data_IF_406155551890
#
_entry.id   IF_406155551890
#
_cell.length_a   1.000
_cell.length_b   1.000
_cell.length_c   1.000
_cell.angle_alpha   90.00
_cell.angle_beta   90.00
_cell.angle_gamma   90.00
#
_symmetry.space_group_name_H-M   'P 1'
#
loop_
_entity.id
_entity.type
_entity.pdbx_description
1 polymer ?
#
# COMPACT_ATOMS: atom_id res chain seq x y z
N UNK A 1 14.96 7.08 8.11
CA UNK A 1 13.58 7.35 8.00
C UNK A 1 12.29 5.94 9.06
N UNK A 2 11.32 6.78 9.49
CA UNK A 2 11.06 5.61 10.41
C UNK A 2 9.61 5.01 9.09
N UNK A 3 8.68 4.83 9.60
CA UNK A 3 7.59 4.37 8.86
C UNK A 3 6.71 5.16 8.83
N UNK A 4 6.71 6.23 9.86
CA UNK A 4 5.62 7.39 9.60
C UNK A 4 6.01 8.46 8.66
N UNK A 5 7.10 8.89 8.80
CA UNK A 5 7.71 9.62 7.92
C UNK A 5 8.08 9.40 6.10
N UNK A 6 7.97 7.29 6.09
CA UNK A 6 8.08 7.10 4.77
C UNK A 6 6.58 7.12 4.29
N UNK A 7 5.11 6.92 5.15
CA UNK A 7 4.57 6.85 4.81
C UNK A 7 4.31 8.14 3.91
N UNK A 8 4.34 9.48 5.14
CA UNK A 8 3.72 10.76 4.61
C UNK A 8 4.61 11.03 3.31
N UNK A 9 6.04 10.37 3.10
CA UNK A 9 6.64 11.01 2.00
C UNK A 9 5.92 10.22 1.00
N UNK A 10 5.76 9.13 0.76
CA UNK A 10 5.33 7.86 -0.20
C UNK A 10 3.78 8.82 -0.70
N UNK A 11 3.11 9.48 0.47
CA UNK A 11 1.56 9.66 0.02
C UNK A 11 1.56 11.31 -1.01
N UNK A 12 2.62 11.81 -0.32
CA UNK A 12 3.65 13.26 -1.14
C UNK A 12 4.30 12.72 -2.54
N UNK A 13 4.72 12.10 -2.69
CA UNK A 13 5.45 11.61 -3.95
C UNK A 13 4.13 11.10 -4.89
N UNK A 14 3.28 10.01 -4.48
CA UNK A 14 2.00 10.00 -5.60
C UNK A 14 1.39 10.66 -6.05
N UNK A 15 0.96 11.53 -5.13
CA UNK A 15 0.28 12.86 -5.16
C UNK A 15 0.97 13.64 -6.05
N UNK A 16 2.12 14.47 -6.09
CA UNK A 16 3.19 15.36 -7.05
C UNK A 16 3.37 14.60 -8.14
N UNK A 17 3.22 13.29 -8.52
CA UNK A 17 4.01 12.54 -9.66
C UNK A 17 2.77 13.06 -11.09
N UNK A 18 3.46 13.62 -11.96
CA UNK A 18 3.09 14.20 -13.24
C UNK A 18 2.27 12.96 -13.83
N UNK A 19 2.32 11.83 -13.91
CA UNK A 19 1.47 10.76 -14.74
C UNK A 19 -0.09 10.53 -13.47
N UNK A 20 0.25 10.39 -12.17
CA UNK A 20 -0.73 10.24 -11.54
C UNK A 20 -1.76 11.56 -11.88
N UNK A 21 -1.02 12.86 -11.71
CA UNK A 21 -1.99 13.80 -11.62
C UNK A 21 -2.03 14.23 -12.96
N UNK A 22 -1.86 13.55 -14.03
CA UNK A 22 -2.28 13.31 -15.68
C UNK A 22 -3.88 12.57 -15.60
N UNK A 23 -3.43 11.25 -15.41
CA UNK A 23 -4.55 10.33 -15.13
C UNK A 23 -5.64 11.17 -14.50
N UNK A 24 -5.99 11.58 -12.96
CA UNK A 24 -6.16 11.98 -12.17
C UNK A 24 -7.38 13.57 -13.13
N UNK A 25 -6.67 14.12 -13.70
CA UNK A 25 -6.98 15.35 -14.55
C UNK A 25 -7.96 14.47 -15.90
N UNK A 26 -7.66 13.54 -16.80
CA UNK A 26 -8.36 12.72 -17.31
C UNK A 26 -9.49 11.89 -17.08
N UNK A 27 -9.42 11.31 -15.79
CA UNK A 27 -10.44 10.42 -15.48
C UNK A 27 -11.11 10.95 -14.24
N UNK A 28 -10.90 11.82 -13.35
CA UNK A 28 -11.45 11.97 -12.12
C UNK A 28 -10.50 11.44 -11.11
N UNK A 29 -11.48 11.30 -9.95
CA UNK A 29 -11.06 10.31 -8.82
C UNK A 29 -10.32 8.89 -9.61
N UNK A 30 -9.12 9.01 -9.06
CA UNK A 30 -8.31 7.06 -9.40
C UNK A 30 -9.21 6.31 -8.01
N UNK A 31 -9.59 5.20 -8.76
CA UNK A 31 -10.43 3.74 -8.38
C UNK A 31 -9.04 3.07 -7.88
N UNK A 32 -8.86 3.13 -6.46
CA UNK A 32 -7.62 2.14 -5.96
C UNK A 32 -8.00 1.54 -4.76
N UNK A 33 -7.27 0.20 -4.96
CA UNK A 33 -7.77 -0.50 -4.14
C UNK A 33 -6.05 -0.60 -3.49
N UNK A 34 -5.92 -1.02 -2.21
CA UNK A 34 -4.70 -0.78 -1.32
C UNK A 34 -4.84 -2.59 -0.93
N UNK A 35 -3.76 -3.11 -1.69
CA UNK A 35 -3.31 -4.98 -1.34
C UNK A 35 -2.81 -4.88 0.08
N UNK A 36 -2.83 -5.51 0.28
CA UNK A 36 -2.42 -5.95 1.99
C UNK A 36 -0.54 -6.17 1.31
N UNK A 37 0.20 -5.33 2.81
CA UNK A 37 1.80 -5.26 2.38
C UNK A 37 2.16 -7.00 2.07
N UNK A 38 3.09 -7.19 1.40
CA UNK A 38 4.07 -8.04 1.06
C UNK A 38 5.18 -8.24 2.22
N UNK A 39 5.71 -8.87 2.62
CA UNK A 39 7.10 -9.11 3.25
C UNK A 39 8.07 -10.21 2.91
N UNK A 40 8.46 -9.80 2.05
CA UNK A 40 9.70 -10.54 1.57
C UNK A 40 10.83 -10.72 1.93
N UNK A 41 11.34 -10.94 3.52
CA UNK A 41 12.15 -10.88 4.26
C UNK A 41 12.60 -11.95 4.50
N UNK A 42 13.38 -12.66 4.41
CA UNK A 42 13.68 -13.96 4.83
C UNK A 42 14.26 -14.03 6.07
N UNK A 43 14.74 -13.39 6.77
CA UNK A 43 15.27 -13.55 8.12
C UNK A 43 14.73 -13.05 9.16
N UNK A 44 13.39 -11.85 9.25
CA UNK A 44 12.35 -11.42 10.15
C UNK A 44 10.57 -11.35 9.25
N UNK A 45 9.85 -12.06 9.90
CA UNK A 45 8.65 -12.29 9.85
C UNK A 45 8.22 -10.77 10.22
N UNK A 46 7.81 -9.86 9.58
CA UNK A 46 6.53 -8.94 9.69
C UNK A 46 5.48 -9.41 10.32
N UNK A 47 4.92 -9.61 11.48
CA UNK A 47 3.50 -10.35 11.53
C UNK A 47 2.52 -10.04 10.83
N UNK A 48 1.59 -10.33 10.88
CA UNK A 48 0.27 -10.48 9.79
C UNK A 48 -0.63 -9.35 10.01
N UNK A 49 -0.64 -8.94 11.28
CA UNK A 49 -1.43 -8.04 12.38
C UNK A 49 -0.69 -6.52 11.81
N UNK A 50 0.20 -6.69 11.85
CA UNK A 50 1.50 -5.73 11.61
C UNK A 50 1.26 -5.26 10.73
N UNK A 51 1.41 -6.25 9.41
CA UNK A 51 1.26 -5.94 7.75
C UNK A 51 -0.25 -4.98 7.72
N UNK A 52 -1.30 -6.08 8.43
CA UNK A 52 -2.57 -5.26 8.04
C UNK A 52 -2.38 -3.65 8.75
N UNK A 53 -2.13 -3.43 9.91
CA UNK A 53 -2.20 -2.37 10.27
C UNK A 53 -1.11 -1.03 9.83
N UNK A 54 -0.67 -1.17 8.64
CA UNK A 54 0.59 -0.49 8.13
C UNK A 54 -0.53 -0.41 7.01
N UNK A 55 -0.68 -1.41 6.13
CA UNK A 55 -2.20 -1.42 5.20
C UNK A 55 -2.92 -0.17 5.07
N UNK A 56 -3.66 -0.50 6.48
CA UNK A 56 -5.03 0.70 6.91
C UNK A 56 -4.46 1.19 7.30
N UNK A 57 -2.90 1.99 7.92
CA UNK A 57 -2.07 3.36 8.08
C UNK A 57 -1.92 4.52 6.64
N UNK A 58 -1.36 3.53 5.93
CA UNK A 58 -1.65 4.11 4.35
C UNK A 58 -2.54 4.81 3.66
N UNK A 59 -3.92 3.81 3.89
CA UNK A 59 -4.82 4.05 3.20
C UNK A 59 -5.27 5.08 3.92
N UNK A 60 -5.28 5.73 4.98
CA UNK A 60 -6.10 6.85 5.99
C UNK A 60 -5.25 7.96 5.50
N UNK A 61 -3.69 7.78 5.55
CA UNK A 61 -3.20 8.65 5.19
C UNK A 61 -3.37 9.58 3.70
N UNK A 62 -3.35 8.74 2.66
CA UNK A 62 -3.51 9.16 1.62
C UNK A 62 -5.11 9.42 1.26
N UNK A 63 -6.04 8.97 2.02
CA UNK A 63 -7.10 9.86 2.45
C UNK A 63 -7.45 11.07 2.94
N UNK A 64 -6.43 11.13 4.19
CA UNK A 64 -6.45 12.57 4.70
C UNK A 64 -5.75 13.63 3.52
N UNK A 65 -4.52 12.89 3.03
CA UNK A 65 -3.38 13.99 2.03
C UNK A 65 -4.52 14.48 0.85
N UNK A 66 -5.32 13.86 0.49
CA UNK A 66 -5.89 13.72 -1.20
C UNK A 66 -7.27 12.78 -0.99
N UNK A 67 -8.26 13.91 -0.75
CA UNK A 67 -9.58 13.08 -0.08
C UNK A 67 -10.63 13.16 -1.93
N UNK A 68 -9.92 14.14 -2.60
CA UNK A 68 -10.81 14.28 -3.86
C UNK A 68 -9.76 13.73 -4.84
N UNK A 69 -8.92 13.39 -5.05
CA UNK A 69 -8.34 12.76 -5.65
C UNK A 69 -8.43 11.22 -6.15
N UNK A 70 -8.36 10.25 -4.86
CA UNK A 70 -8.87 9.24 -4.77
C UNK A 70 -10.11 8.25 -4.22
N UNK A 71 -10.64 7.12 -4.84
CA UNK A 71 -11.39 6.52 -4.30
C UNK A 71 -11.39 5.88 -3.69
N UNK A 72 -11.10 4.83 -2.07
CA UNK A 72 -11.03 4.13 -2.11
C UNK A 72 -11.42 2.74 -2.39
N UNK A 73 -10.78 1.70 -2.88
CA UNK A 73 -11.52 0.48 -2.97
C UNK A 73 -11.14 -0.71 -1.73
N UNK A 74 -12.30 -1.16 -1.43
CA UNK A 74 -11.49 -2.08 -0.04
C UNK A 74 -11.69 -3.26 -0.85
N UNK A 75 -10.47 -4.33 -0.28
CA UNK A 75 -9.59 -5.78 -1.08
C UNK A 75 -10.70 -6.33 -0.86
N UNK A 76 -10.68 -7.44 -2.66
CA UNK A 76 -11.54 -8.03 -2.96
C UNK A 76 -12.07 -9.15 -1.80
N UNK A 77 -11.30 -9.83 -0.89
CA UNK A 77 -11.07 -10.89 -0.12
C UNK A 77 -12.01 -9.89 1.20
N UNK A 78 -11.26 -9.53 1.83
CA UNK A 78 -11.75 -8.23 2.76
C UNK A 78 -13.04 -7.83 2.97
N UNK A 79 -13.54 -7.41 1.66
CA UNK A 79 -14.88 -7.12 1.57
C UNK A 79 -15.68 -8.02 1.33
N UNK A 80 -15.71 -9.39 0.20
CA UNK A 80 -16.45 -10.43 0.67
C UNK A 80 -16.45 -11.20 2.02
N UNK A 81 -15.58 -11.42 3.13
CA UNK A 81 -15.76 -11.47 4.25
C UNK A 81 -16.29 -10.47 4.87
N UNK A 82 -16.51 -9.26 4.87
CA UNK A 82 -17.11 -8.47 5.89
C UNK A 82 -18.75 -8.68 4.81
N UNK A 83 -18.62 -8.71 4.11
CA UNK A 83 -20.33 -8.53 3.66
C UNK A 83 -21.01 -10.28 4.28
N UNK A 84 -20.29 -10.79 3.58
CA UNK A 84 -20.94 -12.33 4.46
C UNK A 84 -21.05 -12.21 5.83
N UNK A 85 -20.30 -11.60 6.71
CA UNK A 85 -20.32 -11.78 8.24
C UNK A 85 -21.70 -10.34 8.57
N UNK A 86 -21.79 -9.72 7.72
CA UNK A 86 -22.46 -8.50 7.79
C UNK A 86 -24.29 -9.27 7.97
N UNK A 87 -24.05 -9.59 6.22
CA UNK A 87 -25.86 -10.13 5.99
C UNK A 87 -25.86 -11.91 6.33
N UNK A 88 -25.30 -12.19 6.52
CA UNK A 88 -25.48 -13.90 7.47
C UNK A 88 -25.31 -14.86 6.20
N UNK A 89 -24.94 -14.56 4.92
CA UNK A 89 -25.70 -15.66 3.69
C UNK A 89 -24.35 -15.23 2.67
N UNK A 90 -24.15 -16.36 1.74
CA UNK A 90 -22.92 -15.64 0.65
C UNK A 90 -24.15 -15.23 -0.74
N UNK A 91 -24.18 -14.14 -0.60
CA UNK A 91 -25.04 -13.63 -1.93
C UNK A 91 -24.39 -13.90 -3.15
N UNK A 92 -22.99 -14.17 -3.36
CA UNK A 92 -22.64 -14.12 -4.26
C UNK A 92 -22.13 -12.96 -5.04
N UNK A 93 -21.38 -12.55 -5.94
CA UNK A 93 -20.98 -10.75 -6.82
C UNK A 93 -22.03 -10.10 -6.55
N UNK A 94 -21.62 -8.96 -5.78
CA UNK A 94 -22.14 -7.52 -5.25
C UNK A 94 -22.50 -6.74 -6.84
N UNK A 95 -23.61 -6.49 -7.12
CA UNK A 95 -23.96 -6.02 -8.47
C UNK A 95 -23.79 -4.58 -8.49
N UNK A 96 -24.00 -3.82 -7.14
CA UNK A 96 -23.36 -2.62 -7.10
C UNK A 96 -21.38 -2.59 -6.86
N UNK A 97 -20.73 -4.14 -6.65
CA UNK A 97 -19.50 -3.15 -6.33
C UNK A 97 -18.48 -2.68 -7.68
N UNK A 98 -17.75 -1.46 -6.90
CA UNK A 98 -16.80 -0.62 -8.06
C UNK A 98 -15.31 -1.72 -8.02
N UNK A 99 -15.38 -1.80 -9.41
CA UNK A 99 -13.92 -2.70 -9.60
C UNK A 99 -13.23 -1.52 -9.47
N UNK A 100 -11.89 -1.91 -8.69
CA UNK A 100 -10.48 -0.73 -9.34
C UNK A 100 -9.82 -0.48 -10.24
N UNK A 101 -9.14 0.29 -10.32
CA UNK A 101 -8.75 0.65 -11.86
C UNK A 101 -7.21 0.49 -11.48
N UNK A 102 -6.82 0.73 -10.07
CA UNK A 102 -5.19 0.59 -10.12
C UNK A 102 -5.34 0.07 -8.81
N UNK A 103 -4.24 -0.62 -8.53
CA UNK A 103 -3.87 -1.31 -7.32
C UNK A 103 -2.48 -0.66 -6.49
N UNK A 104 -2.64 -0.44 -5.33
CA UNK A 104 -1.34 0.23 -4.70
C UNK A 104 -0.65 -0.86 -3.80
N UNK A 105 0.19 -1.22 -4.55
CA UNK A 105 1.07 -2.55 -3.48
C UNK A 105 2.34 -1.94 -2.55
N UNK A 106 2.79 -2.37 -1.68
CA UNK A 106 3.82 -2.61 -0.95
C UNK A 106 4.44 -3.26 -0.55
N UNK A 107 6.31 -3.73 -1.00
CA UNK A 107 6.88 -4.78 -0.50
C UNK A 107 8.24 -4.51 0.19
N UNK A 108 8.49 -5.33 1.30
CA UNK A 108 9.19 -5.18 2.19
C UNK A 108 10.60 -6.36 2.12
N UNK A 109 11.53 -5.46 1.82
CA UNK A 109 12.74 -6.31 1.15
C UNK A 109 13.98 -5.93 2.04
N UNK A 110 14.71 -6.85 2.63
CA UNK A 110 15.89 -7.04 3.89
C UNK A 110 17.15 -6.46 2.51
N UNK A 111 18.03 -5.23 2.64
CA UNK A 111 18.71 -4.83 1.97
C UNK A 111 19.70 -5.25 2.85
N UNK A 112 20.54 -6.26 1.92
CA UNK A 112 22.14 -6.84 2.12
C UNK A 112 22.93 -5.75 1.72
N UNK A 113 24.20 -5.45 2.27
CA UNK A 113 24.93 -4.29 2.10
C UNK A 113 26.39 -5.47 1.80
N UNK A 114 27.12 -6.15 0.75
CA UNK A 114 27.78 -7.13 1.08
C UNK A 114 28.86 -6.89 1.81
N UNK A 115 29.65 -5.57 1.85
CA UNK A 115 30.79 -4.75 2.72
C UNK A 115 30.71 -4.69 4.21
N UNK A 116 29.78 -4.96 4.53
CA UNK A 116 29.83 -4.10 5.81
C UNK A 116 30.11 -5.67 7.22
N UNK A 117 31.25 -5.45 7.67
CA UNK A 117 30.98 -6.23 9.38
C UNK A 117 29.91 -6.11 10.21
N UNK A 118 29.21 -4.79 10.03
CA UNK A 118 27.50 -4.62 10.50
C UNK A 118 26.52 -4.99 9.48
N UNK A 119 25.96 -5.73 9.57
CA UNK A 119 24.46 -6.27 9.16
C UNK A 119 23.96 -5.05 9.44
N UNK A 120 23.52 -4.68 7.81
CA UNK A 120 22.17 -3.46 8.11
C UNK A 120 20.98 -3.79 8.16
N UNK A 121 20.77 -3.06 9.25
CA UNK A 121 19.30 -3.25 9.94
C UNK A 121 18.65 -2.61 9.27
N UNK A 122 18.77 -2.08 7.78
CA UNK A 122 17.58 -1.84 7.13
C UNK A 122 16.86 -2.77 5.93
N UNK A 123 15.84 -2.08 5.90
CA UNK A 123 14.92 -2.56 4.62
C UNK A 123 14.43 -1.95 3.77
N UNK A 124 14.37 -2.29 2.85
CA UNK A 124 13.68 -1.81 1.89
C UNK A 124 12.42 -1.80 1.56
N UNK A 125 11.56 -0.91 1.52
CA UNK A 125 9.97 -0.61 0.96
C UNK A 125 9.73 0.15 -0.22
N UNK A 126 9.11 -1.11 -1.21
CA UNK A 126 9.31 -0.19 -2.73
C UNK A 126 7.37 -0.97 -2.71
N UNK A 127 6.59 0.87 -3.18
CA UNK A 127 5.80 0.75 -3.05
C UNK A 127 5.57 1.13 -4.76
N UNK A 128 4.28 0.53 -5.36
CA UNK A 128 3.98 0.72 -7.12
C UNK A 128 2.36 0.80 -7.13
N UNK A 129 2.11 1.46 -7.76
CA UNK A 129 0.63 2.25 -8.32
C UNK A 129 1.12 1.38 -9.82
N UNK A 130 -0.13 0.40 -10.01
CA UNK A 130 -0.39 -0.55 -11.06
C UNK A 130 -1.85 -0.59 -11.46
N UNK A 131 -1.59 0.04 -13.06
CA UNK A 131 -2.68 -0.26 -13.92
C UNK A 131 -3.32 -1.27 -14.19
N UNK A 132 -4.28 -1.73 -13.97
CA UNK A 132 -4.52 -3.10 -13.76
C UNK A 132 -5.92 -3.30 -15.12
N UNK A 133 -5.69 -2.14 -15.86
CA UNK A 133 -6.35 -2.55 -17.21
C UNK A 133 -5.34 -3.02 -18.09
N UNK A 134 -4.24 -1.98 -18.36
CA UNK A 134 -2.81 -2.06 -19.27
C UNK A 134 -1.85 -2.62 -18.73
N UNK A 135 -1.99 -3.30 -17.44
CA UNK A 135 -0.84 -3.95 -16.48
C UNK A 135 0.80 -3.13 -16.82
N UNK A 136 0.60 -2.06 -16.34
CA UNK A 136 1.89 -0.60 -16.68
C UNK A 136 1.60 -0.50 -15.15
N UNK A 137 3.03 0.07 -14.94
CA UNK A 137 3.42 0.61 -12.92
C UNK A 137 3.46 2.20 -13.17
N UNK A 138 1.84 2.84 -12.74
CA UNK A 138 1.59 4.18 -13.04
C UNK A 138 2.57 5.03 -12.38
N UNK A 139 2.90 4.48 -11.05
CA UNK A 139 3.91 5.15 -10.54
C UNK A 139 4.63 4.28 -9.35
N UNK A 140 5.99 4.33 -9.24
CA UNK A 140 6.72 3.51 -8.38
C UNK A 140 7.51 4.22 -7.17
N UNK A 141 8.15 4.26 -5.98
CA UNK A 141 8.97 4.46 -5.26
C UNK A 141 9.40 3.72 -4.13
N UNK A 142 10.28 4.01 -3.64
CA UNK A 142 11.16 3.15 -2.67
C UNK A 142 11.84 3.93 -1.25
N UNK A 143 11.94 3.27 -0.30
CA UNK A 143 12.27 3.87 0.79
C UNK A 143 12.60 3.20 1.96
N UNK A 144 14.08 3.43 2.20
CA UNK A 144 15.08 2.60 3.27
C UNK A 144 14.59 2.99 4.95
N UNK A 145 14.22 2.36 5.04
CA UNK A 145 13.64 1.86 6.74
C UNK A 145 14.60 1.23 7.19
N UNK A 146 14.53 1.68 8.86
CA UNK A 146 15.81 1.26 9.73
C UNK A 146 14.82 0.23 10.73
N UNK A 147 15.39 -1.05 10.61
CA UNK A 147 14.77 -2.04 11.91
C UNK A 147 14.23 -1.74 12.67
N UNK A 148 14.47 -0.84 13.65
CA UNK A 148 14.14 -0.26 14.91
C UNK A 148 13.28 0.64 14.87
N UNK A 149 13.06 0.90 13.23
CA UNK A 149 11.66 2.13 13.41
C UNK A 149 10.21 1.08 12.95
N UNK A 150 10.62 -0.02 12.34
CA UNK A 150 9.51 -0.48 11.68
C UNK A 150 8.96 -0.96 13.49
N UNK A 151 9.60 -1.53 14.57
CA UNK A 151 9.43 -1.82 15.36
C UNK A 151 8.72 -1.33 16.46
N UNK A 152 9.35 0.18 16.53
CA UNK A 152 8.67 1.12 16.84
C UNK A 152 7.35 1.74 16.70
N UNK A 153 7.27 1.39 15.43
CA UNK A 153 5.74 1.99 14.72
C UNK A 153 4.49 1.06 14.93
N UNK A 154 5.15 -0.28 15.19
CA UNK A 154 4.01 -1.28 15.32
C UNK A 154 4.02 -1.45 17.53
N UNK A 155 4.39 -0.81 17.93
CA UNK A 155 4.15 -0.81 19.39
C UNK A 155 3.02 0.50 19.22
#
# INVERSE_FOLDING_TARGET
MDLKQMTDSMSASIVADPRVQAAIAKDGKLKVVVEPVVNEMTAEVLPRGEADMFTARVRILLSQHAPDKFLWIMNRDAFYSLRQRELEMDLGPAPGAINPQYALTAHFRSLTKENSKMRSEAYLCVYELTDLDHRTVLWSDKYEVKKKAVKGFLD
#
